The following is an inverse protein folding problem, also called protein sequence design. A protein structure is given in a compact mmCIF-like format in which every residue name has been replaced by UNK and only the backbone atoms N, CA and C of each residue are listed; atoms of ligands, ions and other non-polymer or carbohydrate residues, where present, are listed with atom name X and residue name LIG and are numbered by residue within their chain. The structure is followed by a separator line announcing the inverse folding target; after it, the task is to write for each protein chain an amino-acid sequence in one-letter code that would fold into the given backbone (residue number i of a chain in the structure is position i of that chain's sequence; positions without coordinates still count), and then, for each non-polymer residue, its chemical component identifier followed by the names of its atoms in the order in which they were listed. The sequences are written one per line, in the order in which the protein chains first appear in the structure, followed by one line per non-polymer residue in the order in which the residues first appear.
data_IF_038221985386
#
_entry.id   IF_038221985386
#
_cell.length_a   1.000
_cell.length_b   1.000
_cell.length_c   1.000
_cell.angle_alpha   90.00
_cell.angle_beta   90.00
_cell.angle_gamma   90.00
#
_symmetry.space_group_name_H-M   'P 1'
#
loop_
_entity.id
_entity.type
_entity.pdbx_description
1 polymer ?
#
# COMPACT_ATOMS: atom_id res chain seq x y z
N UNK A 1 -23.88 -2.67 1.41
CA UNK A 1 -23.80 -1.16 1.38
C UNK A 1 -24.49 -0.40 0.68
N UNK A 2 -24.61 -0.44 -0.66
CA UNK A 2 -25.69 0.09 -1.73
C UNK A 2 -27.30 0.12 -1.33
N UNK A 3 -27.83 -1.41 -1.01
CA UNK A 3 -29.10 -0.80 -0.73
C UNK A 3 -29.73 0.14 0.47
N UNK A 4 -28.45 0.31 1.25
CA UNK A 4 -28.92 0.77 2.92
C UNK A 4 -28.88 2.50 2.14
N UNK A 5 -27.73 2.96 1.29
CA UNK A 5 -27.53 4.03 0.54
C UNK A 5 -29.09 4.49 -0.06
N UNK A 6 -29.63 3.52 -1.18
CA UNK A 6 -30.86 3.43 -1.74
C UNK A 6 -31.83 3.56 -1.01
N UNK A 7 -32.08 3.04 0.25
CA UNK A 7 -33.00 3.37 1.27
C UNK A 7 -33.28 4.71 1.88
N UNK A 8 -31.89 5.18 2.44
CA UNK A 8 -31.75 6.82 2.61
C UNK A 8 -32.42 7.66 1.37
N UNK A 9 -31.86 7.42 0.29
CA UNK A 9 -31.79 8.68 -0.61
C UNK A 9 -33.60 8.49 -0.88
N UNK A 10 -33.94 7.11 -0.86
CA UNK A 10 -35.66 7.24 -1.15
C UNK A 10 -36.51 7.58 0.03
N UNK A 11 -35.98 7.85 1.42
CA UNK A 11 -36.10 8.50 2.35
C UNK A 11 -36.44 10.01 2.35
N UNK A 12 -35.04 10.66 2.17
CA UNK A 12 -34.79 11.89 1.70
C UNK A 12 -35.63 12.56 0.58
N UNK A 13 -35.79 11.43 -0.71
CA UNK A 13 -36.65 12.39 -1.74
C UNK A 13 -38.15 12.72 -1.39
N UNK A 14 -38.65 11.36 -0.31
CA UNK A 14 -39.86 11.39 0.22
C UNK A 14 -40.31 12.66 0.80
N UNK A 15 -39.15 12.95 1.35
CA UNK A 15 -39.45 14.31 2.81
C UNK A 15 -39.35 15.37 1.93
N UNK A 16 -37.89 15.64 1.09
CA UNK A 16 -38.00 16.97 0.66
C UNK A 16 -38.36 17.28 -0.79
N UNK A 17 -38.85 16.32 -1.43
CA UNK A 17 -38.95 16.35 -3.24
C UNK A 17 -37.69 16.20 -4.25
N UNK A 18 -36.82 16.89 -3.89
CA UNK A 18 -35.36 17.11 -4.39
C UNK A 18 -34.36 16.02 -4.19
N UNK A 19 -33.97 15.13 -4.70
CA UNK A 19 -32.95 14.33 -4.90
C UNK A 19 -31.63 14.54 -5.46
N UNK A 20 -31.42 15.86 -5.88
CA UNK A 20 -29.87 16.28 -6.33
C UNK A 20 -28.98 16.81 -5.26
N UNK A 21 -29.84 16.93 -4.58
CA UNK A 21 -29.07 17.84 -3.00
C UNK A 21 -28.56 16.24 -2.21
N UNK A 22 -28.98 15.52 -2.06
CA UNK A 22 -28.49 14.14 -1.94
C UNK A 22 -27.27 13.63 -2.57
N UNK A 23 -27.72 13.25 -3.73
CA UNK A 23 -26.52 13.17 -4.75
C UNK A 23 -25.16 13.98 -4.39
N UNK A 24 -25.95 15.28 -4.57
CA UNK A 24 -24.08 16.24 -4.34
C UNK A 24 -23.67 15.87 -2.79
N UNK A 25 -24.66 15.63 -1.32
CA UNK A 25 -23.82 15.31 -1.06
C UNK A 25 -22.84 13.76 -0.66
N UNK A 26 -23.47 13.22 -1.65
CA UNK A 26 -22.81 11.40 -1.58
C UNK A 26 -21.44 11.55 -2.39
N UNK A 27 -21.33 12.37 -3.63
CA UNK A 27 -20.15 12.65 -4.64
C UNK A 27 -19.48 13.69 -4.30
N UNK A 28 -20.34 14.60 -3.68
CA UNK A 28 -19.28 16.25 -3.25
C UNK A 28 -18.26 15.61 -2.55
N UNK A 29 -16.92 15.19 -2.41
CA UNK A 29 -15.46 14.75 -1.33
C UNK A 29 -15.92 15.81 -0.27
N UNK A 30 -16.79 15.56 0.62
CA UNK A 30 -16.93 16.05 2.13
C UNK A 30 -16.09 15.88 3.16
N UNK A 31 -16.50 16.64 4.54
CA UNK A 31 -15.51 16.12 5.81
C UNK A 31 -15.27 14.85 5.82
N UNK A 32 -15.92 13.85 5.20
CA UNK A 32 -15.24 12.38 5.25
C UNK A 32 -14.54 12.11 4.46
N UNK A 33 -14.04 12.71 3.40
CA UNK A 33 -12.84 12.09 2.35
C UNK A 33 -11.47 12.99 3.06
N UNK A 34 -11.94 14.05 3.46
CA UNK A 34 -11.43 14.94 4.49
C UNK A 34 -10.52 14.43 5.55
N UNK A 35 -11.34 13.55 6.39
CA UNK A 35 -11.03 13.02 7.20
C UNK A 35 -10.28 11.57 7.17
N UNK A 36 -10.78 10.52 6.20
CA UNK A 36 -10.09 9.50 6.12
C UNK A 36 -8.49 9.63 6.15
N UNK A 37 -7.81 10.73 5.66
CA UNK A 37 -6.48 10.52 5.48
C UNK A 37 -5.96 10.93 7.07
N UNK A 38 -6.55 11.74 8.53
CA UNK A 38 -5.73 11.95 9.70
C UNK A 38 -6.16 10.31 10.48
N UNK A 39 -7.60 9.50 9.85
CA UNK A 39 -7.76 8.85 10.79
C UNK A 39 -7.04 7.42 10.32
N UNK A 40 -7.01 7.12 9.00
CA UNK A 40 -5.87 6.57 8.18
C UNK A 40 -4.04 6.58 8.62
N UNK A 41 -3.58 7.67 8.87
CA UNK A 41 -2.38 8.19 9.52
C UNK A 41 -2.30 7.48 10.61
N UNK A 42 -3.21 7.66 11.67
CA UNK A 42 -3.10 7.64 13.22
C UNK A 42 -3.26 6.05 13.14
N UNK A 43 -4.25 5.29 12.37
CA UNK A 43 -4.61 4.22 13.20
C UNK A 43 -3.49 3.25 12.06
N UNK A 44 -3.16 3.60 10.75
CA UNK A 44 -2.37 2.66 9.90
C UNK A 44 -0.80 2.91 9.90
N UNK A 45 -0.14 4.31 10.05
CA UNK A 45 1.19 4.79 9.94
C UNK A 45 1.96 4.49 11.25
N UNK A 46 2.98 4.08 11.07
CA UNK A 46 3.58 4.65 12.39
C UNK A 46 4.65 5.24 11.86
N UNK A 47 5.22 6.45 12.55
CA UNK A 47 6.18 7.43 12.69
C UNK A 47 8.18 6.41 13.04
N UNK A 48 8.98 6.32 12.02
CA UNK A 48 10.47 5.35 12.31
C UNK A 48 11.42 6.81 12.06
N UNK A 49 12.41 6.67 12.29
CA UNK A 49 13.34 7.71 12.13
C UNK A 49 14.23 6.43 11.08
N UNK A 50 14.44 6.77 9.95
CA UNK A 50 15.53 6.50 9.16
C UNK A 50 16.67 6.53 9.29
N UNK A 51 17.89 6.03 8.83
CA UNK A 51 19.37 6.24 9.18
C UNK A 51 19.86 7.17 8.97
N UNK A 52 19.62 7.75 7.77
CA UNK A 52 20.22 9.03 7.41
C UNK A 52 19.51 10.31 8.30
N UNK A 53 18.60 10.18 9.43
CA UNK A 53 18.05 10.72 10.85
C UNK A 53 16.55 11.78 10.03
N UNK A 54 16.13 11.47 9.13
CA UNK A 54 14.61 11.81 8.72
C UNK A 54 13.48 11.02 8.85
N UNK A 55 12.32 11.49 9.56
CA UNK A 55 11.27 11.17 10.37
C UNK A 55 10.71 11.08 9.00
N UNK A 56 10.00 9.83 9.17
CA UNK A 56 8.99 9.46 7.77
C UNK A 56 7.76 8.56 8.70
N UNK A 57 6.61 9.04 8.43
CA UNK A 57 5.59 8.40 8.42
C UNK A 57 5.42 6.84 7.65
N UNK A 58 5.58 5.51 8.00
CA UNK A 58 5.15 4.59 6.74
C UNK A 58 4.49 3.12 7.56
N UNK A 59 3.64 2.62 6.76
CA UNK A 59 2.87 1.74 7.15
C UNK A 59 3.83 0.60 8.07
N UNK A 60 3.59 -0.25 9.00
CA UNK A 60 4.11 -1.08 9.74
C UNK A 60 4.42 -2.40 8.98
N UNK A 61 5.73 -2.56 8.47
CA UNK A 61 5.55 -4.30 8.09
C UNK A 61 5.24 -5.27 9.02
N UNK A 62 4.30 -5.77 8.09
CA UNK A 62 3.50 -7.13 9.28
C UNK A 62 4.84 -7.96 9.87
N UNK A 63 4.76 -8.32 11.34
CA UNK A 63 5.53 -8.96 11.84
C UNK A 63 5.60 -10.43 10.48
N UNK A 64 6.99 -10.71 10.81
CA UNK A 64 7.30 -12.29 10.38
C UNK A 64 6.40 -13.18 10.93
N UNK A 65 6.03 -14.19 9.98
CA UNK A 65 5.47 -15.42 10.45
C UNK A 65 6.19 -16.59 10.67
N UNK A 66 5.80 -17.96 11.13
CA UNK A 66 6.93 -18.30 11.18
C UNK A 66 6.85 -19.15 10.45
N UNK A 67 6.56 -19.22 9.18
CA UNK A 67 6.70 -19.71 7.67
C UNK A 67 7.46 -19.12 7.35
N UNK A 68 8.02 -17.26 7.27
CA UNK A 68 8.84 -17.32 6.37
C UNK A 68 10.01 -16.80 7.68
N UNK A 69 10.14 -17.26 8.82
CA UNK A 69 11.55 -17.70 9.25
C UNK A 69 12.34 -19.06 8.61
N UNK A 70 12.91 -18.78 7.64
CA UNK A 70 13.81 -19.73 7.56
C UNK A 70 15.26 -19.50 7.14
N UNK A 71 16.39 -20.48 8.13
CA UNK A 71 17.52 -20.32 8.12
C UNK A 71 18.47 -21.02 6.29
N UNK A 72 19.08 -20.09 5.65
CA UNK A 72 19.64 -20.62 4.55
C UNK A 72 20.57 -22.33 4.88
N UNK A 73 19.96 -22.84 3.60
CA UNK A 73 21.52 -24.45 3.99
C UNK A 73 22.91 -23.57 3.25
N UNK A 74 24.17 -24.09 3.83
CA UNK A 74 25.41 -23.92 3.19
C UNK A 74 25.41 -23.86 1.89
N UNK A 75 24.90 -25.16 1.07
CA UNK A 75 24.42 -24.53 -0.02
C UNK A 75 23.64 -23.39 -0.73
N UNK A 76 22.79 -23.14 0.13
CA UNK A 76 21.94 -21.51 -0.01
C UNK A 76 22.76 -20.33 -0.31
N UNK A 77 23.49 -20.62 0.74
CA UNK A 77 24.68 -19.33 0.92
C UNK A 77 25.77 -19.24 -0.32
N UNK A 78 26.64 -20.59 -0.92
CA UNK A 78 27.32 -20.59 -1.86
C UNK A 78 26.94 -19.92 -2.83
N UNK A 79 25.56 -20.58 -2.96
CA UNK A 79 24.55 -19.88 -4.21
C UNK A 79 24.60 -18.56 -4.18
N UNK A 80 24.38 -17.84 -2.82
CA UNK A 80 23.47 -16.59 -2.64
C UNK A 80 25.26 -15.62 -2.97
N UNK A 81 26.23 -16.21 -2.62
CA UNK A 81 27.86 -15.67 -2.84
C UNK A 81 28.16 -15.09 -4.18
N UNK A 82 27.52 -16.63 -5.08
CA UNK A 82 27.58 -16.97 -6.61
C UNK A 82 26.64 -15.72 -7.76
N UNK A 83 25.73 -15.37 -6.96
CA UNK A 83 24.72 -14.60 -7.30
C UNK A 83 25.58 -13.28 -7.29
N UNK A 84 25.76 -13.22 -5.96
CA UNK A 84 26.69 -11.76 -5.38
C UNK A 84 27.50 -11.08 -6.54
N UNK A 85 28.63 -11.95 -6.49
CA UNK A 85 29.76 -11.51 -7.44
C UNK A 85 29.46 -11.56 -9.03
N UNK A 86 28.57 -12.38 -9.61
CA UNK A 86 27.70 -12.02 -10.92
C UNK A 86 26.78 -10.63 -11.24
N UNK A 87 26.62 -10.34 -10.00
CA UNK A 87 25.35 -9.36 -9.77
C UNK A 87 26.54 -7.97 -9.44
N UNK A 88 27.64 -8.30 -8.93
CA UNK A 88 28.62 -6.61 -9.25
C UNK A 88 29.55 -6.50 -10.02
N UNK A 89 29.56 -8.24 -11.06
CA UNK A 89 30.38 -7.84 -12.47
C UNK A 89 29.47 -7.65 -13.58
N UNK A 90 28.14 -6.14 -13.32
CA UNK A 90 27.25 -5.63 -14.23
C UNK A 90 26.68 -6.24 -15.49
N UNK A 91 26.64 -5.12 -16.32
CA UNK A 91 25.89 -5.70 -17.77
C UNK A 91 26.52 -6.24 -18.54
N UNK A 92 28.07 -6.67 -18.44
CA UNK A 92 28.68 -7.76 -19.62
C UNK A 92 28.17 -8.86 -19.62
N UNK A 93 27.06 -9.58 -18.38
CA UNK A 93 26.68 -10.55 -18.77
C UNK A 93 25.42 -11.06 -19.48
N UNK A 94 24.69 -10.25 -19.83
CA UNK A 94 23.42 -10.47 -20.45
C UNK A 94 23.31 -10.00 -22.05
N UNK A 95 24.52 -9.28 -22.77
CA UNK A 95 24.28 -9.62 -24.06
C UNK A 95 25.83 -9.80 -24.76
N UNK A 96 26.29 -10.92 -24.81
CA UNK A 96 26.99 -11.22 -25.97
C UNK A 96 27.14 -10.58 -27.70
N UNK A 97 27.95 -10.29 -27.84
CA UNK A 97 28.04 -9.37 -28.91
C UNK A 97 27.87 -10.46 -29.87
N UNK A 98 27.79 -11.76 -30.16
CA UNK A 98 27.04 -12.43 -30.99
C UNK A 98 25.54 -12.49 -31.47
N UNK A 99 24.45 -12.31 -30.17
CA UNK A 99 23.18 -11.74 -30.38
C UNK A 99 22.99 -10.73 -31.29
N UNK A 100 23.59 -10.17 -32.18
CA UNK A 100 23.29 -8.92 -32.85
C UNK A 100 23.15 -9.47 -34.45
#
# INVERSE_FOLDING_TARGET
GFKMVANHWMRDQRRKGDGLAFMRWMYKPGLIRRMLWPMVRLGMLRRKQLADGRMVSRMPFRKALSRDSWEPSVRGEEIAEQWDLVRRGGGKTSFDKSDA
#
